data_IF_497933656958
#
_entry.id   IF_497933656958
#
_cell.length_a   1.000
_cell.length_b   1.000
_cell.length_c   1.000
_cell.angle_alpha   90.00
_cell.angle_beta   90.00
_cell.angle_gamma   90.00
#
_symmetry.space_group_name_H-M   'P 1'
#
loop_
_entity.id
_entity.type
_entity.pdbx_description
1 polymer ?
#
# COMPACT_ATOMS: atom_id res chain seq x y z
N UNK A 1 23.38 -4.05 6.36
CA UNK A 1 22.54 -2.48 5.38
C UNK A 1 21.21 -2.68 5.36
N UNK A 2 20.77 -1.34 6.13
CA UNK A 2 19.09 -1.27 6.51
C UNK A 2 19.07 -1.12 4.82
N UNK A 3 18.01 -2.05 4.86
CA UNK A 3 16.71 -1.88 3.25
C UNK A 3 16.30 -0.27 3.47
N UNK A 4 16.21 0.33 2.72
CA UNK A 4 15.67 1.36 2.36
C UNK A 4 14.47 1.54 1.65
N UNK A 5 13.51 0.58 2.46
CA UNK A 5 12.25 0.09 1.71
C UNK A 5 11.70 -1.25 2.44
N UNK A 6 10.68 -0.09 3.01
CA UNK A 6 9.63 -1.50 3.74
C UNK A 6 7.98 -1.70 3.20
N UNK A 7 7.39 -2.59 3.77
CA UNK A 7 6.15 -2.87 3.05
C UNK A 7 4.81 -2.29 4.48
N UNK A 8 4.08 -1.04 4.15
CA UNK A 8 2.97 -1.34 5.27
C UNK A 8 1.70 -2.18 4.55
N UNK A 9 1.10 -3.02 5.33
CA UNK A 9 0.36 -3.90 5.13
C UNK A 9 -0.98 -2.86 5.79
N UNK A 10 -1.66 -2.59 4.98
CA UNK A 10 -2.71 -1.82 5.23
C UNK A 10 -4.23 -2.52 5.79
N UNK A 11 -4.65 -2.40 6.31
CA UNK A 11 -6.15 -3.24 7.43
C UNK A 11 -6.32 -4.04 8.55
N UNK A 12 -7.25 -5.00 8.97
CA UNK A 12 -7.22 -5.69 9.80
C UNK A 12 -6.25 -7.14 8.82
N UNK A 13 -5.57 -7.61 9.51
CA UNK A 13 -4.53 -8.75 9.24
C UNK A 13 -5.33 -9.78 10.05
N UNK A 14 -5.41 -11.73 9.53
CA UNK A 14 -5.69 -12.47 9.91
C UNK A 14 -4.41 -12.76 10.48
N UNK A 15 -4.01 -14.24 11.63
CA UNK A 15 -2.95 -14.58 12.13
C UNK A 15 -2.19 -15.66 11.02
N UNK A 16 -2.91 -16.28 10.12
CA UNK A 16 -2.93 -17.43 9.29
C UNK A 16 -1.99 -16.39 7.97
N UNK A 17 -3.02 -15.22 7.74
CA UNK A 17 -2.28 -14.41 6.35
C UNK A 17 -1.19 -13.13 6.97
N UNK A 18 -0.63 -12.85 8.23
CA UNK A 18 0.32 -12.11 9.06
C UNK A 18 1.69 -13.00 8.50
N UNK A 19 1.72 -14.64 9.11
CA UNK A 19 2.59 -15.43 9.13
C UNK A 19 2.81 -15.32 7.33
N UNK A 20 1.82 -15.63 6.48
CA UNK A 20 1.86 -16.21 4.73
C UNK A 20 3.04 -14.30 4.33
N UNK A 21 2.12 -13.47 4.83
CA UNK A 21 3.09 -12.37 4.70
C UNK A 21 4.68 -11.91 5.27
N UNK A 22 4.74 -12.70 6.40
CA UNK A 22 6.09 -12.34 6.61
C UNK A 22 6.95 -13.78 5.99
N UNK A 23 6.61 -14.74 5.44
CA UNK A 23 7.09 -15.74 4.87
C UNK A 23 7.57 -15.00 3.40
N UNK A 24 6.92 -14.59 2.66
CA UNK A 24 6.40 -14.24 1.35
C UNK A 24 7.83 -12.89 1.44
N UNK A 25 7.29 -11.90 2.23
CA UNK A 25 7.96 -10.60 1.81
C UNK A 25 9.48 -10.56 3.00
N UNK A 26 11.04 -10.70 2.23
CA UNK A 26 12.24 -10.85 2.54
C UNK A 26 12.64 -9.29 2.85
N UNK A 27 11.62 -8.20 3.46
CA UNK A 27 11.69 -6.66 3.66
C UNK A 27 10.77 -6.89 4.87
N UNK A 28 11.28 -5.86 5.49
CA UNK A 28 10.65 -5.06 6.66
C UNK A 28 9.33 -4.93 6.34
N UNK A 29 8.17 -5.50 7.49
CA UNK A 29 6.48 -4.96 7.39
C UNK A 29 6.95 -3.85 8.43
N UNK A 30 5.27 -3.16 7.98
CA UNK A 30 4.98 -2.40 9.17
C UNK A 30 3.16 -2.66 9.08
N UNK A 31 2.76 -3.20 10.12
CA UNK A 31 1.19 -3.95 9.95
C UNK A 31 0.64 -2.27 10.62
N UNK A 32 -0.34 -1.93 10.11
CA UNK A 32 -1.16 -0.83 9.97
C UNK A 32 -2.77 -1.12 10.08
N UNK A 33 -2.95 -1.80 11.45
CA UNK A 33 -4.35 -2.71 11.36
C UNK A 33 -5.01 -1.38 12.52
N UNK A 34 -6.39 -2.28 13.51
CA UNK A 34 -7.24 -1.21 13.72
C UNK A 34 -7.15 -1.33 15.28
N UNK A 35 -7.48 -0.69 16.68
CA UNK A 35 -7.57 -0.94 17.90
C UNK A 35 -8.28 -2.13 18.28
N UNK A 36 -9.23 -3.02 17.18
CA UNK A 36 -9.96 -3.76 18.34
C UNK A 36 -9.32 -5.01 17.17
N UNK A 37 -8.39 -4.90 16.21
CA UNK A 37 -7.16 -6.31 15.72
C UNK A 37 -6.73 -7.21 16.62
N UNK A 38 -6.93 -8.41 16.81
CA UNK A 38 -6.36 -9.52 17.79
C UNK A 38 -5.13 -9.51 17.65
N UNK A 39 -4.81 -8.85 18.63
CA UNK A 39 -2.98 -8.75 19.03
C UNK A 39 -2.09 -9.88 19.21
N UNK A 40 -2.86 -10.90 19.12
CA UNK A 40 -2.04 -12.36 19.23
C UNK A 40 -1.84 -13.01 17.89
N UNK A 41 -2.37 -12.24 17.21
CA UNK A 41 -1.63 -12.60 15.25
C UNK A 41 -0.53 -11.82 15.31
N UNK A 42 -0.23 -11.21 15.92
CA UNK A 42 1.43 -10.45 16.09
C UNK A 42 2.53 -10.95 17.20
N UNK A 43 3.48 -10.96 16.74
CA UNK A 43 4.56 -10.83 17.75
C UNK A 43 5.62 -9.68 18.21
N UNK A 44 6.22 -9.89 19.68
CA UNK A 44 7.10 -8.67 19.83
C UNK A 44 7.66 -7.89 18.81
N UNK A 45 8.51 -8.73 18.50
CA UNK A 45 9.21 -8.26 16.87
C UNK A 45 8.26 -7.39 15.97
N UNK A 46 7.27 -7.69 15.62
CA UNK A 46 6.85 -6.58 14.75
C UNK A 46 6.13 -5.81 15.38
N UNK A 47 6.57 -4.58 13.67
CA UNK A 47 6.05 -3.05 13.98
C UNK A 47 4.88 -3.01 13.73
N UNK A 48 3.60 -2.75 15.19
CA UNK A 48 1.91 -3.11 14.35
C UNK A 48 1.64 -1.53 15.03
N UNK A 49 1.16 -0.82 14.25
CA UNK A 49 0.10 0.61 14.69
C UNK A 49 -1.20 0.00 14.82
N UNK A 50 -1.45 0.07 16.22
CA UNK A 50 -3.06 -0.18 15.84
C UNK A 50 -3.71 1.55 16.11
N UNK A 51 -4.42 1.44 14.89
CA UNK A 51 -5.24 2.60 14.07
C UNK A 51 -6.62 2.70 15.40
N UNK A 52 -7.25 4.44 15.70
CA UNK A 52 -8.65 4.24 16.07
C UNK A 52 -9.32 4.84 14.54
N UNK A 53 -10.53 4.17 14.61
CA UNK A 53 -11.79 4.36 13.90
C UNK A 53 -12.56 5.55 13.45
N UNK A 54 -11.71 6.24 12.31
CA UNK A 54 -12.66 7.28 12.52
C UNK A 54 -14.26 7.78 12.50
N UNK A 55 -14.59 8.34 12.81
CA UNK A 55 -15.99 9.11 12.83
C UNK A 55 -16.75 8.54 11.44
N UNK A 56 -16.68 8.77 10.75
CA UNK A 56 -17.12 8.32 8.96
C UNK A 56 -16.03 7.52 8.68
N UNK A 57 -16.37 6.60 7.62
CA UNK A 57 -15.93 5.30 6.94
C UNK A 57 -15.42 5.87 5.78
N UNK A 58 -16.05 7.00 4.83
CA UNK A 58 -16.27 6.80 3.88
C UNK A 58 -16.96 5.71 2.63
N UNK A 59 -16.92 6.57 1.62
CA UNK A 59 -17.63 5.41 0.49
C UNK A 59 -16.46 4.44 0.56
N UNK A 60 -17.53 3.19 0.29
CA UNK A 60 -16.25 1.67 -0.07
C UNK A 60 -15.31 2.00 1.44
N UNK A 61 -15.48 2.18 2.40
CA UNK A 61 -14.92 2.58 3.59
C UNK A 61 -13.04 3.02 3.32
N UNK A 62 -12.89 3.94 2.50
CA UNK A 62 -12.13 4.84 1.42
C UNK A 62 -11.48 5.30 2.86
N UNK A 63 -11.89 6.12 4.13
CA UNK A 63 -11.20 6.52 4.91
C UNK A 63 -10.44 5.77 6.05
N UNK A 64 -10.95 4.93 6.27
CA UNK A 64 -10.40 3.50 6.47
C UNK A 64 -9.16 3.35 6.03
N UNK A 65 -8.98 2.62 4.73
CA UNK A 65 -7.79 2.77 3.76
C UNK A 65 -6.87 3.65 3.81
N UNK A 66 -7.27 4.91 3.41
CA UNK A 66 -6.93 5.96 3.65
C UNK A 66 -5.73 6.91 5.40
N UNK A 67 -6.49 6.05 6.07
CA UNK A 67 -6.02 6.70 7.88
C UNK A 67 -4.87 5.64 7.55
N UNK A 68 -5.25 4.23 7.68
CA UNK A 68 -4.61 3.36 8.37
C UNK A 68 -3.17 3.10 7.22
N UNK A 69 -3.01 3.56 5.67
CA UNK A 69 -2.08 3.47 5.12
C UNK A 69 -1.10 4.68 5.09
N UNK A 70 -2.00 5.76 5.50
CA UNK A 70 -1.31 7.29 5.82
C UNK A 70 -0.09 7.15 7.05
N UNK A 71 -1.13 6.71 8.25
CA UNK A 71 -0.41 6.39 9.44
C UNK A 71 1.01 5.09 9.25
N UNK A 72 0.80 4.30 8.81
CA UNK A 72 2.02 3.50 7.92
C UNK A 72 3.21 3.99 7.51
N UNK A 73 2.62 5.00 6.86
CA UNK A 73 3.58 5.66 5.77
C UNK A 73 4.15 6.77 6.57
N UNK A 74 3.76 7.07 7.95
CA UNK A 74 4.45 8.30 8.69
C UNK A 74 5.45 7.51 9.71
N UNK A 75 4.94 6.03 10.31
CA UNK A 75 5.54 5.49 10.68
C UNK A 75 6.89 4.84 10.30
N UNK A 76 6.95 4.40 9.27
CA UNK A 76 7.90 4.37 8.24
C UNK A 76 9.60 5.18 8.02
N UNK A 77 8.35 6.39 7.76
CA UNK A 77 8.88 7.76 7.74
C UNK A 77 9.84 7.88 9.07
N UNK A 78 9.32 7.66 10.39
CA UNK A 78 9.86 7.85 11.45
C UNK A 78 10.95 6.73 11.84
N UNK A 79 11.05 5.85 11.59
CA UNK A 79 11.47 4.32 11.28
C UNK A 79 12.81 4.81 10.03
N UNK A 80 13.00 5.86 9.70
CA UNK A 80 14.18 5.96 8.70
C UNK A 80 13.97 5.50 7.60
N UNK A 81 13.26 4.61 6.90
CA UNK A 81 12.91 4.54 5.75
C UNK A 81 12.62 5.54 4.18
N UNK A 82 13.06 5.24 2.82
CA UNK A 82 12.81 6.08 2.29
C UNK A 82 12.13 5.94 1.06
N UNK A 83 11.42 4.89 0.92
CA UNK A 83 10.84 3.81 0.06
C UNK A 83 9.92 3.51 0.79
N UNK A 84 8.58 3.14 0.52
CA UNK A 84 7.39 2.55 1.19
C UNK A 84 6.65 1.95 0.10
N UNK A 85 5.88 0.36 0.11
CA UNK A 85 5.29 -0.49 -0.61
C UNK A 85 4.14 0.20 0.26
N UNK A 86 2.69 0.26 0.25
CA UNK A 86 1.63 0.15 0.44
C UNK A 86 0.69 -1.20 0.03
N UNK A 87 0.53 -2.09 0.63
CA UNK A 87 -0.03 -2.97 0.54
C UNK A 87 -1.14 -3.49 1.01
N UNK A 88 -2.51 -4.12 0.55
CA UNK A 88 -3.83 -4.57 1.10
C UNK A 88 -3.25 -6.26 2.28
N UNK A 89 -3.89 -5.75 3.14
CA UNK A 89 -3.93 -7.27 4.22
C UNK A 89 -4.67 -8.26 3.60
N UNK A 90 -5.47 -8.24 2.31
CA UNK A 90 -6.16 -9.44 2.09
C UNK A 90 -5.23 -10.20 0.26
N UNK A 91 -4.36 -9.26 0.14
CA UNK A 91 -3.27 -9.83 -1.06
C UNK A 91 -2.13 -10.78 -0.87
N UNK A 92 -2.39 -12.12 -0.97
CA UNK A 92 -0.64 -12.72 -1.13
C UNK A 92 0.11 -12.46 -2.00
N UNK A 93 1.27 -12.03 -1.98
CA UNK A 93 2.06 -11.97 -2.47
C UNK A 93 2.57 -13.62 -3.44
N UNK A 94 2.76 -13.55 -4.70
CA UNK A 94 3.09 -15.01 -4.80
C UNK A 94 4.30 -14.80 -5.47
N UNK A 95 5.54 -14.12 -5.54
CA UNK A 95 6.90 -13.79 -5.82
C UNK A 95 7.35 -12.25 -5.37
N UNK A 96 7.51 -11.52 -4.14
CA UNK A 96 7.81 -10.26 -3.30
C UNK A 96 9.34 -9.95 -4.17
N UNK A 97 10.43 -10.80 -4.89
CA UNK A 97 11.75 -10.15 -5.06
C UNK A 97 11.83 -9.89 -6.70
N UNK A 98 10.47 -10.74 -7.28
CA UNK A 98 10.26 -10.25 -8.45
C UNK A 98 9.46 -8.81 -8.76
N UNK A 99 8.59 -8.57 -8.00
CA UNK A 99 7.62 -7.31 -7.67
C UNK A 99 8.60 -6.39 -7.36
N UNK A 100 9.80 -6.55 -6.64
CA UNK A 100 10.68 -5.64 -6.06
C UNK A 100 11.57 -5.48 -6.99
N UNK A 101 11.84 -5.82 -8.49
CA UNK A 101 12.88 -6.05 -9.82
C UNK A 101 11.92 -4.87 -10.51
N UNK A 102 10.22 -5.04 -10.38
CA UNK A 102 9.61 -3.86 -11.40
C UNK A 102 9.52 -2.72 -11.17
N UNK A 103 9.28 -2.09 -9.39
CA UNK A 103 9.51 -1.17 -9.04
C UNK A 103 11.14 -0.17 -9.76
N UNK A 104 10.35 0.78 -10.02
CA UNK A 104 11.24 2.14 -11.05
C UNK A 104 11.61 3.29 -9.64
N UNK A 105 12.60 3.66 -9.83
CA UNK A 105 13.12 4.78 -8.57
C UNK A 105 12.43 5.91 -8.60
N UNK A 106 12.54 6.51 -9.74
CA UNK A 106 12.03 7.90 -10.05
C UNK A 106 9.79 8.21 -10.27
N UNK A 107 9.84 6.75 -10.08
CA UNK A 107 8.16 6.66 -10.26
C UNK A 107 7.18 6.67 -9.04
N UNK A 108 6.18 6.82 -8.77
CA UNK A 108 4.72 6.23 -7.97
C UNK A 108 4.78 4.79 -8.88
N UNK A 109 4.97 3.57 -8.30
CA UNK A 109 4.35 2.40 -8.98
C UNK A 109 3.07 1.90 -8.52
N UNK A 110 2.19 1.55 -9.55
CA UNK A 110 1.35 0.93 -9.17
C UNK A 110 0.63 -0.22 -9.58
N UNK A 111 -0.18 -1.24 -9.37
CA UNK A 111 -0.31 -2.37 -9.68
C UNK A 111 -0.54 -2.61 -11.35
N UNK A 112 -1.82 -1.69 -11.28
CA UNK A 112 -2.35 -1.56 -12.64
C UNK A 112 -2.92 -0.21 -12.65
N UNK A 113 -3.72 -0.26 -13.75
CA UNK A 113 -4.76 0.70 -14.45
C UNK A 113 -5.87 -0.35 -14.37
N UNK A 114 -6.47 0.73 -13.96
CA UNK A 114 -8.53 -0.46 -13.57
C UNK A 114 -8.63 0.32 -15.16
N UNK A 115 -9.19 -0.91 -15.57
CA UNK A 115 -10.01 -0.22 -17.10
C UNK A 115 -11.67 -0.30 -16.83
N UNK A 116 -11.92 0.52 -16.46
CA UNK A 116 -13.45 1.18 -16.22
C UNK A 116 -13.73 2.43 -16.87
N UNK A 117 -14.81 2.76 -17.34
CA UNK A 117 -15.33 3.81 -18.71
C UNK A 117 -14.21 5.09 -18.42
N UNK A 118 -13.30 4.93 -17.40
CA UNK A 118 -12.82 6.74 -17.00
C UNK A 118 -11.47 6.27 -17.04
N UNK A 119 -11.22 5.54 -16.72
CA UNK A 119 -9.58 4.63 -16.65
C UNK A 119 -8.76 5.09 -15.27
N UNK A 120 -8.85 4.42 -13.94
CA UNK A 120 -8.54 4.71 -12.15
C UNK A 120 -7.26 4.09 -12.07
N UNK A 121 -6.47 4.67 -11.42
CA UNK A 121 -5.17 3.79 -10.83
C UNK A 121 -5.96 3.04 -9.79
N UNK A 122 -5.41 1.47 -9.78
CA UNK A 122 -5.82 0.51 -8.41
C UNK A 122 -5.19 0.71 -7.78
N UNK A 123 -6.11 0.03 -6.40
CA UNK A 123 -5.54 0.69 -4.80
C UNK A 123 -4.96 -0.45 -4.19
N UNK A 124 -4.41 -1.39 -5.12
CA UNK A 124 -4.71 -2.89 -4.21
C UNK A 124 -3.03 -3.06 -3.84
N UNK A 125 -2.17 -2.76 -4.28
CA UNK A 125 -0.78 -1.93 -4.02
C UNK A 125 -0.42 -0.98 -4.71
N UNK A 126 0.65 0.19 -3.97
CA UNK A 126 1.18 1.36 -4.32
C UNK A 126 2.55 1.48 -3.69
N UNK A 127 3.81 1.44 -5.02
CA UNK A 127 5.04 1.64 -3.92
C UNK A 127 6.02 3.51 -4.87
N UNK A 128 6.24 3.86 -3.78
CA UNK A 128 7.28 5.06 -4.04
C UNK A 128 7.95 5.79 -3.17
N UNK A 129 8.74 6.88 -3.21
CA UNK A 129 9.30 7.73 -2.14
C UNK A 129 8.35 7.69 -0.99
N UNK A 130 9.18 8.31 0.15
CA UNK A 130 7.97 8.10 0.99
C UNK A 130 7.15 9.66 1.22
N UNK A 131 8.01 10.62 0.89
CA UNK A 131 7.17 11.80 0.79
C UNK A 131 6.21 11.46 -0.22
N UNK A 132 6.26 11.50 -1.19
CA UNK A 132 5.07 11.40 -2.40
C UNK A 132 4.19 10.29 -2.35
N UNK A 133 3.87 9.11 -1.39
CA UNK A 133 3.22 8.45 -0.75
C UNK A 133 2.31 9.28 0.18
N UNK A 134 3.19 9.96 1.30
CA UNK A 134 2.25 10.25 2.22
C UNK A 134 1.40 11.68 1.23
N UNK A 135 2.13 11.96 0.52
CA UNK A 135 0.93 13.52 -0.21
C UNK A 135 0.13 13.00 -0.95
N UNK A 136 -0.02 11.32 -1.30
CA UNK A 136 -0.67 10.94 -2.17
C UNK A 136 -1.89 10.20 -1.38
N UNK A 137 -1.77 10.03 -0.05
CA UNK A 137 -3.00 9.81 1.20
C UNK A 137 -2.93 10.44 2.25
N UNK A 138 -2.30 11.80 1.99
CA UNK A 138 -3.09 13.25 2.19
C UNK A 138 -4.42 13.91 1.74
N UNK A 139 -5.21 12.79 1.60
CA UNK A 139 -6.90 13.11 1.15
C UNK A 139 -7.83 13.42 2.00
N UNK A 140 -8.50 14.35 2.00
CA UNK A 140 -9.18 15.12 2.98
C UNK A 140 -10.68 15.11 2.73
N UNK A 141 -11.34 14.69 1.37
CA UNK A 141 -12.65 14.21 1.16
C UNK A 141 -13.27 13.27 0.56
N UNK A 142 -14.36 13.44 0.84
CA UNK A 142 -15.10 11.46 0.57
C UNK A 142 -14.94 11.47 -1.36
N UNK A 143 -14.32 10.81 -1.61
CA UNK A 143 -14.61 10.31 -2.99
C UNK A 143 -15.63 9.63 -3.48
N UNK A 144 -16.05 9.35 -5.15
CA UNK A 144 -17.04 8.04 -5.07
C UNK A 144 -16.47 7.14 -4.78
N UNK A 145 -15.52 7.01 -5.08
CA UNK A 145 -14.42 5.19 -4.95
C UNK A 145 -13.34 6.07 -4.61
N UNK A 146 -12.31 4.49 -3.96
CA UNK A 146 -10.86 4.81 -3.65
C UNK A 146 -9.69 5.36 -5.29
N UNK A 147 -10.23 4.21 -5.81
CA UNK A 147 -9.54 4.83 -7.28
C UNK A 147 -9.38 6.24 -7.63
N UNK A 148 -10.83 6.28 -7.59
CA UNK A 148 -10.86 7.94 -8.18
C UNK A 148 -10.05 8.51 -7.30
N UNK A 149 -9.69 8.72 -6.09
CA UNK A 149 -9.28 9.39 -5.49
C UNK A 149 -7.48 9.59 -5.75
N UNK A 150 -7.02 8.48 -5.47
CA UNK A 150 -5.93 8.27 -5.76
C UNK A 150 -5.18 9.19 -7.45
N UNK A 151 -6.26 8.88 -7.89
CA UNK A 151 -6.14 9.65 -9.62
C UNK A 151 -6.25 10.66 -9.50
N UNK A 152 -6.88 11.16 -8.79
CA UNK A 152 -7.82 12.96 -9.45
C UNK A 152 -6.17 13.62 -8.11
N UNK A 153 -5.61 12.86 -7.06
CA UNK A 153 -5.12 13.53 -6.59
C UNK A 153 -3.57 13.57 -7.07
N UNK A 154 -3.31 12.34 -7.78
CA UNK A 154 -1.92 12.43 -9.06
C UNK A 154 -2.34 13.58 -9.49
N UNK A 155 -3.35 13.99 -10.70
CA UNK A 155 -3.36 15.71 -11.64
C UNK A 155 -3.69 16.66 -10.70
N UNK A 156 -4.08 16.64 -9.46
CA UNK A 156 -4.23 17.80 -8.88
C UNK A 156 -2.34 18.37 -8.14
N UNK A 157 -1.69 17.43 -7.79
CA UNK A 157 -0.12 17.09 -7.19
C UNK A 157 0.22 17.66 -8.69
N UNK A 158 0.12 17.59 -9.84
CA UNK A 158 0.97 17.88 -10.90
C UNK A 158 2.39 17.03 -11.06
N UNK A 159 2.24 15.73 -10.53
CA UNK A 159 3.47 15.07 -10.52
C UNK A 159 3.97 14.83 -11.76
N UNK A 160 5.22 15.75 -11.87
CA UNK A 160 5.87 15.58 -12.78
C UNK A 160 7.07 13.98 -12.41
N UNK A 161 6.57 13.48 -11.98
CA UNK A 161 6.73 12.08 -11.75
C UNK A 161 6.17 11.47 -12.76
N UNK A 162 6.96 10.19 -13.46
CA UNK A 162 6.15 8.68 -14.23
C UNK A 162 5.60 8.34 -13.41
N UNK A 163 4.84 7.67 -13.74
CA UNK A 163 3.78 6.36 -13.13
C UNK A 163 4.16 5.45 -13.81
N UNK A 164 4.36 3.97 -13.27
CA UNK A 164 4.23 3.13 -13.61
C UNK A 164 4.23 1.45 -13.63
N UNK A 165 3.16 1.30 -14.39
CA UNK A 165 2.24 -0.04 -14.06
C UNK A 165 3.24 -0.87 -14.21
N UNK A 166 2.94 -2.12 -13.11
CA UNK A 166 3.23 -3.13 -12.83
C UNK A 166 2.97 -4.27 -13.48
N UNK A 167 1.06 -4.45 -13.67
CA UNK A 167 0.40 -5.69 -14.16
C UNK A 167 0.77 -5.70 -16.05
N UNK A 168 0.60 -4.76 -16.07
CA UNK A 168 1.01 -4.72 -17.70
C UNK A 168 2.30 -5.27 -18.30
N UNK A 169 3.30 -5.45 -17.45
CA UNK A 169 4.11 -5.97 -17.58
C UNK A 169 4.91 -7.25 -16.75
N UNK A 170 3.75 -7.84 -16.06
CA UNK A 170 3.41 -9.34 -15.87
C UNK A 170 2.36 -10.38 -16.73
N UNK A 171 1.40 -9.60 -17.44
CA UNK A 171 0.39 -10.37 -18.21
C UNK A 171 1.14 -10.33 -19.48
N UNK A 172 2.56 -10.02 -19.84
CA UNK A 172 3.09 -10.30 -20.87
C UNK A 172 3.68 -11.85 -20.79
N UNK A 173 4.04 -12.26 -19.31
CA UNK A 173 4.98 -13.26 -18.58
C UNK A 173 3.81 -14.25 -17.86
N UNK A 174 2.38 -14.20 -18.30
CA UNK A 174 1.96 -15.18 -17.69
C UNK A 174 1.68 -15.68 -16.02
N UNK A 175 2.50 -14.39 -15.24
CA UNK A 175 2.65 -14.60 -13.85
C UNK A 175 1.79 -14.06 -13.27
N UNK A 176 0.35 -14.23 -12.66
CA UNK A 176 -0.38 -13.98 -11.74
C UNK A 176 0.11 -13.66 -10.39
N UNK A 177 0.63 -12.23 -9.95
CA UNK A 177 0.69 -11.79 -8.45
C UNK A 177 -0.16 -11.94 -7.33
N UNK A 178 -1.22 -12.42 -7.84
CA UNK A 178 -2.16 -12.45 -6.69
C UNK A 178 -2.95 -14.29 -6.71
N UNK A 179 -2.83 -15.04 -5.75
CA UNK A 179 -3.98 -15.86 -5.66
C UNK A 179 -5.53 -15.58 -5.27
#
# INVERSE_FOLDING_TARGET
IVSDICVVVQGRTEIEFVKVLKEKFNIPLIFSTWEDADKSAYSDSDEVLYNQYPSDRGIYNFHLQRISSLNGILKAKELGYKRVIKWRCDLEPNNSDELLKLFKLDCINFHSFVHHIHGYFADFYMEGNIDDMIELFSIDWNPPYPEFAFTHKMYELKFDKKVNFILNKLTENNNILFK
#
